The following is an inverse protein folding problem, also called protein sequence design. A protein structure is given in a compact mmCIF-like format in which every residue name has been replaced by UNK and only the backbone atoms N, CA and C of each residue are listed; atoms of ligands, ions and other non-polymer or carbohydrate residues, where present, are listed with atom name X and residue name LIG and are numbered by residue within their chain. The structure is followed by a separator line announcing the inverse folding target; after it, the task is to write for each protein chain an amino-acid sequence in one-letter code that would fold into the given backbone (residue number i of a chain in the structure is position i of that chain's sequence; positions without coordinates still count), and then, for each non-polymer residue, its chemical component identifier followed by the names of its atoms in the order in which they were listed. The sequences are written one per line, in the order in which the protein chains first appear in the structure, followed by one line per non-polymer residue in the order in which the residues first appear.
data_IF_188521078562
#
_entry.id   IF_188521078562
#
_cell.length_a   1.000
_cell.length_b   1.000
_cell.length_c   1.000
_cell.angle_alpha   90.00
_cell.angle_beta   90.00
_cell.angle_gamma   90.00
#
_symmetry.space_group_name_H-M   'P 1'
#
loop_
_entity.id
_entity.type
_entity.pdbx_description
1 polymer ?
#
# COMPACT_ATOMS: atom_id res chain seq x y z
N UNK A 1 -4.33 5.87 -16.35
CA UNK A 1 -5.70 6.38 -15.58
C UNK A 1 -5.35 5.00 -14.54
N UNK A 2 -6.08 5.87 -13.10
CA UNK A 2 -5.29 5.85 -11.89
C UNK A 2 -6.46 4.00 -11.36
N UNK A 3 -5.72 3.69 -10.54
CA UNK A 3 -6.13 1.87 -10.54
C UNK A 3 -6.19 2.02 -8.69
N UNK A 4 -7.70 1.21 -7.73
CA UNK A 4 -7.20 1.11 -6.74
C UNK A 4 -7.37 -0.85 -6.35
N UNK A 5 -6.44 -1.25 -6.24
CA UNK A 5 -5.82 -2.63 -5.59
C UNK A 5 -6.23 -3.03 -4.25
N UNK A 6 -6.84 -4.53 -4.25
CA UNK A 6 -7.64 -5.07 -3.02
C UNK A 6 -7.37 -6.17 -3.61
N UNK A 7 -6.81 -7.31 -2.17
CA UNK A 7 -6.70 -8.72 -2.34
C UNK A 7 -8.44 -9.09 -1.51
N UNK A 8 -9.09 -9.76 -1.96
CA UNK A 8 -10.07 -10.03 -1.29
C UNK A 8 -9.86 -11.30 -0.05
N UNK A 9 -11.24 -11.66 0.57
CA UNK A 9 -11.02 -12.92 1.47
C UNK A 9 -10.49 -14.69 0.76
N UNK A 10 -11.27 -14.49 -0.77
CA UNK A 10 -10.85 -15.43 -0.93
C UNK A 10 -9.75 -16.00 -1.78
N UNK A 11 -8.66 -14.76 -1.82
CA UNK A 11 -7.32 -14.58 -2.32
C UNK A 11 -7.28 -13.95 -4.10
N UNK A 12 -8.77 -13.21 -4.45
CA UNK A 12 -8.77 -12.79 -5.61
C UNK A 12 -7.82 -11.40 -5.49
N UNK A 13 -7.83 -10.66 -6.70
CA UNK A 13 -7.29 -9.69 -6.79
C UNK A 13 -8.23 -8.65 -7.35
N UNK A 14 -8.94 -7.66 -6.79
CA UNK A 14 -10.30 -6.73 -7.21
C UNK A 14 -9.33 -5.66 -7.50
N UNK A 15 -9.92 -4.92 -8.68
CA UNK A 15 -8.94 -3.51 -9.19
C UNK A 15 -10.12 -2.82 -9.41
N UNK A 16 -9.89 -1.39 -9.09
CA UNK A 16 -11.12 -0.40 -9.34
C UNK A 16 -10.50 0.32 -10.03
N UNK A 17 -11.16 0.86 -11.56
CA UNK A 17 -10.78 2.00 -12.59
C UNK A 17 -11.21 3.09 -12.55
N UNK A 18 -10.63 4.13 -12.50
CA UNK A 18 -11.16 5.45 -12.51
C UNK A 18 -11.79 5.76 -13.63
N UNK A 19 -11.84 6.91 -13.94
CA UNK A 19 -12.42 7.75 -12.84
C UNK A 19 -12.79 7.81 -11.61
N UNK A 20 -12.18 8.26 -10.45
CA UNK A 20 -13.26 7.68 -8.80
C UNK A 20 -13.94 8.93 -8.82
N UNK A 21 -15.00 8.51 -8.20
CA UNK A 21 -16.27 9.62 -7.33
C UNK A 21 -15.66 9.51 -5.87
N UNK A 22 -14.82 10.44 -5.74
CA UNK A 22 -15.02 10.88 -3.87
C UNK A 22 -16.19 11.32 -3.05
N UNK A 23 -16.15 10.53 -2.04
CA UNK A 23 -16.99 10.58 -1.64
C UNK A 23 -16.45 10.48 0.43
N UNK A 24 -17.51 11.56 1.24
CA UNK A 24 -17.16 11.86 2.53
C UNK A 24 -17.55 11.05 3.48
N UNK A 25 -18.52 9.66 3.27
CA UNK A 25 -19.19 8.29 4.23
C UNK A 25 -18.78 7.65 2.86
N UNK A 26 -18.95 6.52 3.34
CA UNK A 26 -18.98 5.18 2.54
C UNK A 26 -19.96 4.84 1.93
N UNK A 27 -20.43 4.61 0.61
CA UNK A 27 -21.73 4.44 -0.11
C UNK A 27 -22.76 3.34 0.49
N UNK A 28 -23.54 3.23 0.41
CA UNK A 28 -24.35 2.02 1.15
C UNK A 28 -24.25 0.96 -0.21
N UNK A 29 -23.89 0.95 -0.74
CA UNK A 29 -23.32 -0.50 -1.47
C UNK A 29 -22.68 -0.41 -2.35
N UNK A 30 -22.48 -1.73 -2.89
CA UNK A 30 -20.81 -1.39 -4.20
C UNK A 30 -19.42 -1.71 -3.99
N UNK A 31 -18.90 -1.41 -4.29
CA UNK A 31 -17.16 -1.06 -4.23
C UNK A 31 -16.35 -0.09 -3.60
N UNK A 32 -15.73 0.56 -2.97
CA UNK A 32 -15.18 1.57 -2.62
C UNK A 32 -14.05 1.29 -1.99
N UNK A 33 -13.15 2.49 -2.33
CA UNK A 33 -11.51 1.60 -1.55
C UNK A 33 -11.15 3.48 -0.63
N UNK A 34 -11.03 2.91 0.46
CA UNK A 34 -10.77 4.16 1.34
C UNK A 34 -8.88 4.29 1.30
N UNK A 35 -8.74 6.25 0.62
CA UNK A 35 -7.52 6.30 0.62
C UNK A 35 -7.06 7.92 1.79
N UNK A 36 -6.60 7.70 2.42
CA UNK A 36 -6.36 9.15 3.39
C UNK A 36 -4.51 9.18 3.59
N UNK A 37 -4.71 10.52 3.62
CA UNK A 37 -3.15 10.16 4.82
C UNK A 37 -3.46 10.09 6.10
N UNK A 38 -1.93 10.25 6.25
CA UNK A 38 -1.99 9.29 7.82
C UNK A 38 -2.26 10.51 8.61
N UNK A 39 -2.10 11.67 8.84
CA UNK A 39 -3.63 12.44 9.66
C UNK A 39 -4.81 12.75 9.37
N UNK A 40 -5.30 11.80 8.56
CA UNK A 40 -6.95 11.32 8.55
C UNK A 40 -7.72 13.36 7.73
N UNK A 41 -6.64 13.43 6.82
CA UNK A 41 -7.25 15.32 6.84
C UNK A 41 -8.14 15.29 5.22
N UNK A 42 -8.46 13.81 4.74
CA UNK A 42 -8.69 13.99 3.42
C UNK A 42 -10.63 14.25 3.84
N UNK A 43 -11.13 15.12 3.73
CA UNK A 43 -12.43 15.46 3.68
C UNK A 43 -13.66 14.33 2.85
N UNK A 44 -13.34 14.05 1.98
CA UNK A 44 -13.46 12.44 1.19
C UNK A 44 -12.43 11.57 0.67
N UNK A 45 -12.38 10.59 1.52
CA UNK A 45 -11.64 9.25 1.31
C UNK A 45 -12.44 8.18 0.63
N UNK A 46 -13.68 8.06 0.55
CA UNK A 46 -13.86 7.03 -0.31
C UNK A 46 -13.90 7.16 -1.53
N UNK A 47 -13.49 6.14 -2.27
CA UNK A 47 -12.91 6.34 -3.79
C UNK A 47 -14.39 5.51 -4.49
N UNK A 48 -15.21 5.90 -5.03
CA UNK A 48 -15.95 4.82 -5.81
C UNK A 48 -15.31 4.74 -7.06
N UNK A 49 -15.27 3.22 -7.75
CA UNK A 49 -14.52 3.34 -9.08
C UNK A 49 -15.68 3.69 -10.08
N UNK A 50 -15.72 4.22 -11.23
CA UNK A 50 -16.12 3.88 -12.20
C UNK A 50 -16.35 2.43 -12.63
N UNK A 51 -15.03 1.20 -12.82
CA UNK A 51 -15.44 0.10 -13.54
C UNK A 51 -14.68 -0.81 -12.15
N UNK A 52 -15.01 -2.03 -11.62
CA UNK A 52 -14.52 -3.03 -11.07
C UNK A 52 -13.91 -4.26 -11.85
N UNK A 53 -13.14 -5.14 -11.38
CA UNK A 53 -13.07 -6.12 -12.25
C UNK A 53 -11.76 -6.95 -10.88
N UNK A 54 -12.51 -7.98 -10.97
CA UNK A 54 -12.04 -8.94 -10.64
C UNK A 54 -11.23 -9.88 -11.14
N UNK A 55 -9.58 -9.75 -11.09
CA UNK A 55 -8.28 -10.06 -11.53
C UNK A 55 -8.39 -11.76 -11.77
N UNK A 56 -8.38 -12.73 -12.88
CA UNK A 56 -8.06 -13.91 -12.67
C UNK A 56 -7.12 -14.34 -13.36
N UNK A 57 -6.22 -13.63 -13.65
CA UNK A 57 -4.76 -13.98 -14.62
C UNK A 57 -3.95 -12.43 -14.21
N UNK A 58 -2.65 -12.34 -14.24
CA UNK A 58 -1.54 -11.46 -13.53
C UNK A 58 -1.91 -11.14 -14.99
N UNK A 59 -1.65 -9.71 -15.03
CA UNK A 59 -1.47 -8.52 -16.61
C UNK A 59 0.00 -8.66 -16.77
N UNK A 60 0.08 -8.57 -17.98
CA UNK A 60 1.39 -9.12 -18.83
C UNK A 60 2.49 -8.34 -18.24
N UNK A 61 3.40 -8.95 -17.61
CA UNK A 61 4.66 -7.97 -16.89
C UNK A 61 5.73 -7.55 -18.28
N UNK A 62 6.32 -6.76 -18.10
CA UNK A 62 7.49 -6.29 -18.88
C UNK A 62 8.64 -6.83 -17.77
N UNK A 63 9.83 -5.56 -18.38
CA UNK A 63 10.93 -5.78 -17.83
C UNK A 63 10.78 -4.93 -16.70
N UNK A 64 11.30 -5.09 -15.16
CA UNK A 64 11.41 -4.09 -14.00
C UNK A 64 13.05 -3.99 -13.86
N UNK A 65 13.44 -2.90 -13.69
CA UNK A 65 14.83 -2.97 -13.10
C UNK A 65 14.94 -1.26 -12.30
N UNK A 66 15.08 -1.88 -11.13
CA UNK A 66 15.55 -0.81 -9.72
C UNK A 66 16.48 -1.13 -9.25
N UNK A 67 17.29 -0.15 -9.22
CA UNK A 67 18.64 0.62 -9.03
C UNK A 67 18.47 0.29 -7.16
N UNK A 68 18.44 -0.30 -6.35
CA UNK A 68 18.47 0.04 -4.77
C UNK A 68 19.62 0.61 -4.19
N UNK A 69 19.43 1.57 -3.39
CA UNK A 69 20.54 2.26 -2.24
C UNK A 69 20.35 1.40 -1.17
N UNK A 70 21.45 0.65 -0.60
CA UNK A 70 21.33 -0.18 0.89
C UNK A 70 20.82 0.93 1.90
N UNK A 71 20.18 0.52 2.79
CA UNK A 71 20.03 1.14 3.96
C UNK A 71 21.29 1.47 5.20
N UNK A 72 21.24 2.58 5.77
CA UNK A 72 22.33 2.94 6.46
C UNK A 72 21.89 2.29 7.93
N UNK A 73 23.13 0.89 8.10
CA UNK A 73 22.90 0.85 9.76
C UNK A 73 23.34 1.68 10.62
N UNK A 74 24.33 2.91 10.31
CA UNK A 74 24.86 3.76 11.71
C UNK A 74 23.92 4.56 12.07
N UNK A 75 23.06 5.18 10.83
CA UNK A 75 21.59 5.98 11.30
C UNK A 75 20.33 5.11 11.82
N UNK A 76 20.55 3.91 11.69
CA UNK A 76 19.43 2.66 12.42
C UNK A 76 19.76 2.70 13.93
N UNK A 77 20.79 2.47 13.88
CA UNK A 77 21.36 2.30 15.37
C UNK A 77 21.75 3.36 16.44
N UNK A 78 21.51 4.30 15.54
CA UNK A 78 21.16 5.97 16.07
C UNK A 78 19.76 6.04 16.61
N UNK A 79 19.10 5.79 16.13
CA UNK A 79 17.44 6.32 16.23
C UNK A 79 17.03 5.20 17.56
N UNK A 80 17.55 3.61 17.15
CA UNK A 80 17.43 2.53 18.10
C UNK A 80 17.67 2.83 19.65
N UNK A 81 18.70 3.36 19.64
CA UNK A 81 19.21 4.02 20.83
C UNK A 81 18.24 4.93 21.49
N UNK A 82 18.34 6.01 20.42
CA UNK A 82 17.24 7.10 21.34
C UNK A 82 16.44 6.60 21.94
N UNK A 83 15.32 5.83 20.70
CA UNK A 83 14.18 5.10 21.26
C UNK A 83 14.48 3.96 22.37
N UNK A 84 15.32 3.51 22.54
CA UNK A 84 15.87 2.15 23.83
C UNK A 84 15.83 3.36 25.00
N UNK A 85 16.82 4.43 25.03
CA UNK A 85 16.77 5.03 25.94
C UNK A 85 15.51 6.04 26.66
N UNK A 86 14.79 6.29 25.84
CA UNK A 86 13.49 6.87 26.23
C UNK A 86 12.74 6.42 26.97
N UNK A 87 12.74 4.41 26.86
CA UNK A 87 11.85 3.75 26.88
C UNK A 87 12.45 3.00 28.53
N UNK A 88 13.84 3.09 28.95
CA UNK A 88 14.68 2.94 29.90
C UNK A 88 14.02 4.01 30.71
N UNK A 89 13.97 5.01 30.71
CA UNK A 89 13.89 6.15 31.41
C UNK A 89 12.03 6.62 31.52
N UNK A 90 11.44 5.63 30.94
CA UNK A 90 9.83 5.80 31.43
C UNK A 90 9.42 7.02 30.42
N UNK A 91 9.90 7.58 29.33
CA UNK A 91 8.93 9.10 28.69
C UNK A 91 8.10 8.08 27.69
N UNK A 92 8.59 7.17 26.94
CA UNK A 92 7.46 6.47 26.14
C UNK A 92 7.94 4.71 26.67
N UNK A 93 6.15 3.80 26.76
CA UNK A 93 6.38 2.81 26.69
C UNK A 93 6.72 1.69 25.38
N UNK A 94 6.41 2.01 24.27
CA UNK A 94 6.88 1.81 22.88
C UNK A 94 6.99 2.51 21.64
N UNK A 95 7.88 1.68 21.04
CA UNK A 95 7.97 2.77 19.30
C UNK A 95 8.60 1.51 18.74
N UNK A 96 7.92 1.76 17.47
CA UNK A 96 8.86 0.83 16.37
C UNK A 96 9.16 1.77 15.39
N UNK A 97 10.79 1.67 15.36
CA UNK A 97 11.70 2.08 13.90
C UNK A 97 11.23 1.66 13.21
N UNK A 98 11.37 2.52 12.04
CA UNK A 98 11.16 2.34 10.97
C UNK A 98 12.59 2.58 9.78
N UNK A 99 12.94 2.26 8.82
CA UNK A 99 13.78 2.22 7.63
C UNK A 99 13.42 1.99 6.64
N UNK A 100 13.52 2.69 5.71
CA UNK A 100 13.11 3.06 4.08
C UNK A 100 14.08 3.02 3.28
N UNK A 101 14.19 1.32 2.51
CA UNK A 101 14.91 1.51 1.01
C UNK A 101 14.32 2.47 0.15
N UNK A 102 15.49 2.79 -0.65
CA UNK A 102 14.86 3.99 -1.69
C UNK A 102 15.95 3.40 -3.14
N UNK A 103 15.57 3.01 -4.17
CA UNK A 103 15.57 2.75 -5.39
C UNK A 103 15.29 3.61 -6.78
N UNK A 104 15.71 3.98 -7.58
CA UNK A 104 15.25 4.55 -8.67
C UNK A 104 15.61 3.11 -10.22
N UNK A 105 14.61 4.07 -11.49
CA UNK A 105 14.62 2.68 -12.21
C UNK A 105 13.34 2.61 -12.99
N UNK A 106 13.21 2.05 -13.95
CA UNK A 106 12.21 2.03 -14.51
C UNK A 106 11.46 0.55 -14.48
N UNK A 107 9.94 0.57 -14.18
CA UNK A 107 9.41 -0.39 -13.84
C UNK A 107 7.76 0.12 -14.23
N UNK A 108 7.00 -0.58 -14.72
CA UNK A 108 5.68 -0.66 -15.02
C UNK A 108 4.73 -0.72 -13.96
N UNK A 109 3.87 0.41 -13.81
CA UNK A 109 2.46 -0.27 -12.98
C UNK A 109 1.56 -1.42 -12.83
N UNK A 110 1.67 -2.49 -14.51
CA UNK A 110 1.35 -3.23 -14.80
C UNK A 110 2.44 -4.50 -14.19
N UNK A 111 3.60 -4.17 -14.68
CA UNK A 111 4.71 -4.93 -13.64
C UNK A 111 4.77 -5.42 -12.53
N UNK A 112 4.36 -4.30 -11.72
CA UNK A 112 4.41 -4.20 -10.39
C UNK A 112 3.44 -4.99 -10.01
N UNK A 113 1.82 -4.59 -10.60
CA UNK A 113 1.00 -5.48 -10.34
C UNK A 113 0.70 -6.81 -10.49
N UNK A 114 1.80 -7.21 -11.67
CA UNK A 114 2.12 -9.02 -12.05
C UNK A 114 2.42 -9.45 -10.49
N UNK A 115 3.29 -8.77 -10.49
CA UNK A 115 4.14 -9.26 -9.08
C UNK A 115 3.47 -9.69 -7.77
N UNK A 116 2.30 -9.10 -7.67
CA UNK A 116 1.10 -9.16 -6.43
C UNK A 116 0.66 -10.42 -6.99
N UNK A 117 0.19 -11.32 -7.74
CA UNK A 117 -0.06 -13.00 -7.83
C UNK A 117 0.97 -13.65 -7.29
N UNK A 118 2.46 -13.37 -7.15
CA UNK A 118 2.84 -13.87 -6.88
C UNK A 118 3.32 -14.05 -5.17
N UNK A 119 2.62 -13.46 -4.38
CA UNK A 119 2.25 -13.15 -3.28
C UNK A 119 2.00 -14.81 -2.40
N UNK A 120 2.78 -14.89 -0.88
CA UNK A 120 2.21 -15.93 -0.15
C UNK A 120 0.48 -15.57 -0.33
N UNK A 121 -0.20 -16.58 -0.14
CA UNK A 121 -1.56 -16.74 0.14
C UNK A 121 -2.04 -15.63 1.54
N UNK A 122 -1.14 -15.84 2.66
CA UNK A 122 -0.82 -15.11 3.73
C UNK A 122 -1.01 -13.58 3.78
N UNK A 123 -0.22 -12.95 2.22
CA UNK A 123 -0.26 -11.53 2.75
C UNK A 123 -1.88 -11.22 1.28
N UNK A 124 -2.38 -9.85 1.92
CA UNK A 124 -3.30 -9.40 1.29
C UNK A 124 -3.05 -8.02 0.45
N UNK A 125 -2.81 -8.26 -0.99
CA UNK A 125 -2.53 -7.47 -1.87
C UNK A 125 -3.25 -6.37 -1.54
N UNK A 126 -2.83 -4.85 -1.55
CA UNK A 126 -3.47 -3.32 -1.10
C UNK A 126 -2.75 -2.17 -2.67
N UNK A 127 -3.38 -1.48 -3.08
CA UNK A 127 -2.29 0.12 -3.29
C UNK A 127 -3.45 1.09 -4.33
N UNK A 128 -2.58 1.94 -4.59
CA UNK A 128 -3.01 2.81 -5.54
C UNK A 128 -2.15 3.32 -6.71
N UNK A 129 -2.51 3.00 -7.60
CA UNK A 129 -1.97 3.60 -8.93
C UNK A 129 -2.36 4.75 -9.70
N UNK A 130 -1.57 5.96 -9.23
CA UNK A 130 -2.08 6.81 -9.79
C UNK A 130 -1.33 7.28 -11.19
N UNK A 131 -1.29 8.36 -11.97
CA UNK A 131 -0.65 8.99 -12.65
C UNK A 131 0.75 9.02 -12.68
N UNK A 132 1.38 9.59 -11.49
CA UNK A 132 2.52 10.49 -11.29
C UNK A 132 3.03 9.21 -9.92
N UNK A 133 1.72 8.83 -9.33
CA UNK A 133 2.74 8.05 -8.17
C UNK A 133 1.60 6.93 -7.43
N UNK A 134 1.69 6.38 -6.79
CA UNK A 134 1.50 5.02 -6.46
C UNK A 134 2.29 4.99 -5.46
N UNK A 135 1.15 3.17 -4.19
CA UNK A 135 1.78 2.46 -3.40
C UNK A 135 1.30 0.82 -3.91
N UNK A 136 2.08 -0.01 -3.86
CA UNK A 136 1.57 -1.34 -3.84
C UNK A 136 2.43 -2.18 -3.00
N UNK A 137 1.84 -2.56 -2.26
CA UNK A 137 2.01 -3.66 -1.02
C UNK A 137 1.28 -5.11 -1.05
N UNK A 138 2.01 -6.13 -0.19
CA UNK A 138 0.77 -7.26 0.18
C UNK A 138 0.89 -6.97 1.95
N UNK A 139 -0.04 -7.00 2.59
CA UNK A 139 0.04 -6.81 4.11
C UNK A 139 -0.56 -8.26 5.09
N UNK A 140 0.31 -8.71 5.59
CA UNK A 140 -0.39 -9.81 6.57
C UNK A 140 -1.62 -9.30 7.56
N UNK A 141 -1.48 -8.36 8.17
CA UNK A 141 -2.55 -7.31 8.89
C UNK A 141 -3.60 -6.95 8.50
N UNK A 142 -4.98 -7.14 9.22
CA UNK A 142 -5.71 -6.34 8.83
C UNK A 142 -6.00 -5.39 10.07
N UNK A 143 -6.15 -4.58 9.89
CA UNK A 143 -6.68 -3.25 10.93
C UNK A 143 -7.72 -3.65 11.70
N UNK A 144 -8.74 -3.15 10.86
CA UNK A 144 -10.67 -3.43 10.87
C UNK A 144 -11.00 -4.40 10.67
N UNK A 145 -11.85 -5.20 11.00
CA UNK A 145 -12.87 -6.13 10.77
C UNK A 145 -14.61 -5.73 10.96
N UNK A 146 -15.30 -5.54 10.23
CA UNK A 146 -16.87 -5.57 10.55
C UNK A 146 -17.55 -6.58 10.08
#
# INVERSE_FOLDING_TARGET
MERAVFGTRTGDILVGYGPFTALAEPPAGGVAFYKNDFSLSKKKPWLVPNRVEVLNKAPVSGECRIQWEEPDPVRFAEVFREVSGAIGQGTIEKSVPVVTEKGKGNCSPDTLLASLFQMPKSLRPYGWIGEDEGFLGATPEVLFRY
#
